data_IF_183571478379
#
_entry.id   IF_183571478379
#
_cell.length_a   1.000
_cell.length_b   1.000
_cell.length_c   1.000
_cell.angle_alpha   90.00
_cell.angle_beta   90.00
_cell.angle_gamma   90.00
#
_symmetry.space_group_name_H-M   'P 1'
#
loop_
_entity.id
_entity.type
_entity.pdbx_description
1 polymer ?
2 polymer ?
#
# COMPACT_ATOMS: atom_id res chain seq x y z
N UNK A 12 -7.89 27.65 -22.11
CA UNK A 12 -8.39 26.83 -23.21
C UNK A 12 -9.58 25.98 -22.76
N UNK A 13 -9.63 25.69 -21.46
CA UNK A 13 -10.67 24.92 -20.78
C UNK A 13 -10.67 23.46 -21.28
N UNK A 14 -11.67 22.94 -22.12
CA UNK A 14 -11.68 21.50 -22.33
C UNK A 14 -11.02 21.05 -23.62
N UNK A 15 -10.85 21.94 -24.60
CA UNK A 15 -10.10 21.53 -25.78
C UNK A 15 -8.65 21.21 -25.44
N UNK A 16 -8.18 21.60 -24.25
CA UNK A 16 -6.95 21.04 -23.72
C UNK A 16 -7.04 19.52 -23.62
N UNK A 17 -8.21 19.00 -23.20
CA UNK A 17 -8.43 17.55 -23.20
C UNK A 17 -8.39 17.00 -24.63
N UNK A 18 -8.93 17.74 -25.60
CA UNK A 18 -8.89 17.27 -26.98
C UNK A 18 -7.46 17.27 -27.52
N UNK A 19 -6.75 18.38 -27.34
CA UNK A 19 -5.34 18.43 -27.71
C UNK A 19 -4.60 17.21 -27.18
N UNK A 20 -4.78 16.90 -25.89
CA UNK A 20 -4.05 15.81 -25.27
C UNK A 20 -4.56 14.46 -25.74
N UNK A 21 -5.89 14.29 -25.73
CA UNK A 21 -6.48 13.03 -26.20
C UNK A 21 -6.13 12.77 -27.66
N UNK A 22 -5.85 13.82 -28.42
CA UNK A 22 -5.38 13.62 -29.77
C UNK A 22 -3.92 13.22 -29.79
N UNK A 23 -3.09 13.92 -29.01
CA UNK A 23 -1.65 13.66 -29.01
C UNK A 23 -1.34 12.22 -28.60
N UNK A 24 -2.08 11.71 -27.61
CA UNK A 24 -1.93 10.30 -27.23
C UNK A 24 -2.42 9.38 -28.33
N UNK A 25 -3.47 9.78 -29.04
CA UNK A 25 -4.08 8.91 -30.05
C UNK A 25 -3.13 8.65 -31.21
N UNK A 26 -2.23 9.59 -31.50
CA UNK A 26 -1.27 9.43 -32.57
C UNK A 26 -0.28 8.33 -32.21
N UNK A 27 0.56 8.58 -31.21
CA UNK A 27 1.35 7.49 -30.66
C UNK A 27 2.84 7.74 -30.58
N UNK A 28 3.26 8.98 -30.79
CA UNK A 28 4.67 9.33 -30.74
C UNK A 28 4.92 10.07 -29.43
N UNK A 29 5.66 9.44 -28.52
CA UNK A 29 6.02 10.11 -27.28
C UNK A 29 6.78 11.41 -27.51
N UNK A 30 7.71 11.53 -28.47
CA UNK A 30 8.21 12.87 -28.81
C UNK A 30 7.11 13.82 -29.22
N UNK A 31 6.21 13.38 -30.10
CA UNK A 31 5.11 14.21 -30.55
C UNK A 31 4.22 14.63 -29.38
N UNK A 32 4.09 13.78 -28.38
CA UNK A 32 3.31 14.14 -27.20
C UNK A 32 4.01 15.22 -26.40
N UNK A 33 5.32 15.10 -26.20
CA UNK A 33 6.08 16.15 -25.53
C UNK A 33 5.96 17.46 -26.28
N UNK A 34 6.17 17.41 -27.60
CA UNK A 34 6.12 18.62 -28.42
C UNK A 34 4.78 19.35 -28.26
N UNK A 35 3.69 18.62 -28.03
CA UNK A 35 2.41 19.26 -27.79
C UNK A 35 2.37 19.92 -26.41
N UNK A 36 2.75 19.17 -25.37
CA UNK A 36 2.74 19.73 -24.02
C UNK A 36 3.72 20.88 -23.89
N UNK A 37 4.83 20.83 -24.64
CA UNK A 37 5.87 21.85 -24.52
C UNK A 37 5.37 23.20 -24.99
N UNK A 38 4.59 23.22 -26.07
CA UNK A 38 4.19 24.47 -26.73
C UNK A 38 2.71 24.80 -26.56
N UNK A 39 1.92 23.94 -25.93
CA UNK A 39 0.49 24.18 -25.83
C UNK A 39 -0.06 24.08 -24.41
N UNK A 40 0.71 23.58 -23.45
CA UNK A 40 0.28 23.55 -22.05
C UNK A 40 0.94 24.65 -21.22
N UNK A 41 1.23 25.80 -21.82
CA UNK A 41 1.62 26.98 -21.07
C UNK A 41 0.37 27.82 -20.79
N UNK A 42 0.33 28.48 -19.62
CA UNK A 42 1.34 28.38 -18.57
C UNK A 42 1.12 27.14 -17.70
N UNK A 43 2.21 26.48 -17.27
CA UNK A 43 2.08 25.24 -16.51
C UNK A 43 1.56 25.44 -15.09
N UNK A 44 1.49 26.68 -14.60
CA UNK A 44 1.02 26.89 -13.24
C UNK A 44 -0.49 27.09 -13.14
N UNK A 45 -1.12 27.60 -14.19
CA UNK A 45 -2.55 27.86 -14.13
C UNK A 45 -3.28 26.54 -13.92
N UNK A 46 -4.23 26.47 -12.98
CA UNK A 46 -4.75 25.17 -12.53
C UNK A 46 -5.55 24.43 -13.59
N UNK A 47 -5.94 25.06 -14.69
CA UNK A 47 -6.62 24.32 -15.73
C UNK A 47 -5.66 23.46 -16.54
N UNK A 48 -4.40 23.85 -16.62
CA UNK A 48 -3.40 23.00 -17.27
C UNK A 48 -3.02 21.84 -16.36
N UNK A 49 -2.76 22.12 -15.08
CA UNK A 49 -2.35 21.07 -14.16
C UNK A 49 -3.44 20.05 -13.91
N UNK A 50 -4.72 20.41 -14.07
CA UNK A 50 -5.77 19.43 -13.87
C UNK A 50 -5.91 18.49 -15.07
N UNK A 51 -5.87 19.03 -16.29
CA UNK A 51 -5.96 18.18 -17.46
C UNK A 51 -4.64 17.47 -17.74
N UNK A 52 -3.53 17.99 -17.23
CA UNK A 52 -2.26 17.30 -17.36
C UNK A 52 -2.22 16.05 -16.49
N UNK A 53 -2.76 16.13 -15.27
CA UNK A 53 -2.69 15.02 -14.34
C UNK A 53 -3.75 13.95 -14.62
N UNK A 54 -4.55 14.12 -15.65
CA UNK A 54 -5.39 13.04 -16.16
C UNK A 54 -4.71 12.28 -17.29
N UNK A 55 -3.44 12.57 -17.58
CA UNK A 55 -2.81 12.03 -18.78
C UNK A 55 -2.76 10.51 -18.77
N UNK A 56 -2.63 9.89 -17.59
CA UNK A 56 -2.52 8.45 -17.54
C UNK A 56 -3.88 7.78 -17.77
N UNK A 57 -4.94 8.35 -17.21
CA UNK A 57 -6.28 7.85 -17.52
C UNK A 57 -6.58 7.98 -19.00
N UNK A 58 -6.06 9.03 -19.63
CA UNK A 58 -6.30 9.24 -21.05
C UNK A 58 -5.47 8.30 -21.92
N UNK A 59 -4.27 7.91 -21.46
CA UNK A 59 -3.44 7.03 -22.26
C UNK A 59 -4.05 5.64 -22.38
N UNK A 60 -4.58 5.11 -21.28
CA UNK A 60 -5.08 3.74 -21.28
C UNK A 60 -6.37 3.60 -22.09
N UNK A 61 -7.01 4.71 -22.44
CA UNK A 61 -8.19 4.62 -23.31
C UNK A 61 -7.81 4.63 -24.78
N UNK A 62 -7.00 5.60 -25.20
CA UNK A 62 -6.76 5.84 -26.62
C UNK A 62 -5.31 5.66 -27.04
N UNK A 63 -4.35 5.56 -26.10
CA UNK A 63 -3.01 5.57 -26.65
C UNK A 63 -2.51 4.15 -26.93
N UNK A 64 -1.64 4.00 -27.93
CA UNK A 64 -1.01 2.69 -28.16
C UNK A 64 -0.11 2.31 -26.99
N UNK A 65 0.29 1.04 -26.98
CA UNK A 65 0.95 0.47 -25.80
C UNK A 65 2.27 1.16 -25.50
N UNK A 66 3.11 1.33 -26.53
CA UNK A 66 4.46 1.84 -26.26
C UNK A 66 4.46 3.27 -25.73
N UNK A 67 3.41 4.05 -26.02
CA UNK A 67 3.33 5.41 -25.49
C UNK A 67 3.05 5.37 -24.00
N UNK A 68 2.35 4.33 -23.53
CA UNK A 68 2.08 4.20 -22.11
C UNK A 68 3.36 3.88 -21.35
N UNK A 69 4.12 2.90 -21.83
CA UNK A 69 5.41 2.58 -21.22
C UNK A 69 6.31 3.79 -21.21
N UNK A 70 6.36 4.54 -22.32
CA UNK A 70 7.23 5.71 -22.36
C UNK A 70 6.75 6.79 -21.41
N UNK A 71 5.43 6.95 -21.27
CA UNK A 71 4.92 7.91 -20.29
C UNK A 71 5.26 7.46 -18.88
N UNK A 72 5.09 6.17 -18.59
CA UNK A 72 5.35 5.64 -17.26
C UNK A 72 6.83 5.74 -16.92
N UNK A 73 7.68 5.12 -17.74
CA UNK A 73 9.11 5.01 -17.43
C UNK A 73 9.83 6.36 -17.43
N UNK A 74 9.10 7.44 -17.74
CA UNK A 74 9.65 8.79 -17.74
C UNK A 74 9.19 9.60 -16.53
N UNK A 75 7.87 9.62 -16.27
CA UNK A 75 7.29 10.62 -15.39
C UNK A 75 6.63 10.04 -14.14
N UNK A 76 6.58 8.72 -13.99
CA UNK A 76 5.80 8.10 -12.91
C UNK A 76 6.74 7.75 -11.76
N UNK A 77 6.34 8.13 -10.55
CA UNK A 77 7.04 7.82 -9.30
C UNK A 77 8.56 7.87 -9.46
N UNK A 78 9.03 8.99 -10.02
CA UNK A 78 10.45 9.16 -10.31
C UNK A 78 10.85 10.59 -10.01
N UNK A 79 12.04 10.77 -9.43
CA UNK A 79 12.58 12.08 -9.12
C UNK A 79 13.68 12.49 -10.08
N UNK A 80 13.81 11.82 -11.23
CA UNK A 80 14.88 12.09 -12.18
C UNK A 80 14.61 13.37 -12.99
N UNK A 81 14.21 14.44 -12.30
CA UNK A 81 13.96 15.78 -12.83
C UNK A 81 13.01 15.82 -14.04
N UNK A 82 12.77 14.67 -14.67
CA UNK A 82 11.77 14.51 -15.73
C UNK A 82 11.97 15.45 -16.92
N UNK A 83 11.01 16.34 -17.15
CA UNK A 83 10.99 17.13 -18.37
C UNK A 83 10.42 18.52 -18.10
N UNK A 84 9.09 18.65 -18.17
CA UNK A 84 8.41 19.85 -17.74
C UNK A 84 8.14 19.85 -16.25
N UNK A 85 9.04 19.25 -15.47
CA UNK A 85 8.83 19.02 -14.05
C UNK A 85 7.49 18.32 -13.81
N UNK A 86 7.15 17.40 -14.71
CA UNK A 86 5.91 16.66 -14.64
C UNK A 86 6.14 15.40 -13.83
N UNK A 87 5.30 15.18 -12.83
CA UNK A 87 5.39 14.01 -11.96
C UNK A 87 4.01 13.38 -11.86
N UNK A 88 3.87 12.18 -12.41
CA UNK A 88 2.59 11.49 -12.51
C UNK A 88 2.43 10.48 -11.38
N UNK A 89 1.32 10.59 -10.65
CA UNK A 89 0.98 9.59 -9.65
C UNK A 89 0.28 8.44 -10.34
N UNK A 90 0.83 7.23 -10.17
CA UNK A 90 0.30 6.09 -10.91
C UNK A 90 -1.12 5.75 -10.49
N UNK A 91 -1.53 6.12 -9.28
CA UNK A 91 -2.83 5.77 -8.75
C UNK A 91 -3.69 7.00 -8.52
N UNK A 92 -3.52 8.02 -9.36
CA UNK A 92 -4.33 9.23 -9.26
C UNK A 92 -5.79 8.89 -9.51
N UNK A 93 -6.67 9.74 -8.97
CA UNK A 93 -8.09 9.42 -8.91
C UNK A 93 -8.88 10.41 -9.77
N UNK A 94 -9.69 9.87 -10.68
CA UNK A 94 -10.65 10.58 -11.52
C UNK A 94 -11.53 11.54 -10.72
N UNK A 95 -12.28 12.38 -11.44
CA UNK A 95 -13.44 13.03 -10.80
C UNK A 95 -14.43 11.97 -10.32
N UNK A 96 -14.43 10.80 -10.96
CA UNK A 96 -15.25 9.67 -10.56
C UNK A 96 -14.56 8.80 -9.51
N UNK A 97 -13.32 9.12 -9.14
CA UNK A 97 -12.58 8.34 -8.16
C UNK A 97 -11.74 7.21 -8.72
N UNK A 98 -11.81 6.94 -10.03
CA UNK A 98 -11.13 5.82 -10.63
C UNK A 98 -9.64 6.10 -10.85
N UNK A 99 -8.87 5.02 -10.94
CA UNK A 99 -7.46 5.03 -11.27
C UNK A 99 -7.25 4.56 -12.70
N UNK A 100 -6.09 4.82 -13.31
CA UNK A 100 -5.84 4.27 -14.65
C UNK A 100 -6.00 2.77 -14.71
N UNK A 101 -5.74 2.06 -13.61
CA UNK A 101 -6.01 0.63 -13.57
C UNK A 101 -7.51 0.34 -13.68
N UNK A 102 -8.36 1.22 -13.12
CA UNK A 102 -9.81 1.07 -13.25
C UNK A 102 -10.24 1.13 -14.72
N UNK A 103 -9.90 2.23 -15.39
CA UNK A 103 -10.33 2.42 -16.78
C UNK A 103 -9.78 1.29 -17.65
N UNK A 104 -8.51 0.95 -17.49
CA UNK A 104 -7.91 -0.14 -18.24
C UNK A 104 -8.72 -1.42 -18.08
N UNK A 105 -9.11 -1.74 -16.85
CA UNK A 105 -9.93 -2.92 -16.61
C UNK A 105 -11.31 -2.75 -17.21
N UNK A 106 -11.96 -1.60 -16.92
CA UNK A 106 -13.33 -1.36 -17.37
C UNK A 106 -13.49 -1.58 -18.86
N UNK A 107 -12.52 -1.14 -19.65
CA UNK A 107 -12.61 -1.29 -21.09
C UNK A 107 -12.14 -2.63 -21.58
N UNK A 108 -11.86 -3.58 -20.67
CA UNK A 108 -11.42 -4.92 -21.03
C UNK A 108 -10.15 -4.89 -21.86
N UNK A 109 -9.32 -3.86 -21.66
CA UNK A 109 -8.04 -3.75 -22.33
C UNK A 109 -7.02 -4.49 -21.45
N UNK A 110 -6.87 -5.79 -21.70
CA UNK A 110 -6.22 -6.66 -20.73
C UNK A 110 -4.70 -6.56 -20.72
N UNK A 111 -4.08 -6.46 -21.89
CA UNK A 111 -2.64 -6.36 -21.97
C UNK A 111 -2.10 -5.13 -21.23
N UNK A 112 -2.97 -4.15 -20.97
CA UNK A 112 -2.58 -2.96 -20.22
C UNK A 112 -2.78 -3.17 -18.72
N UNK A 113 -3.89 -3.80 -18.32
CA UNK A 113 -4.07 -4.20 -16.93
C UNK A 113 -2.86 -4.96 -16.43
N UNK A 114 -2.26 -5.78 -17.31
CA UNK A 114 -1.05 -6.51 -16.96
C UNK A 114 0.10 -5.56 -16.64
N UNK A 115 0.46 -4.69 -17.60
CA UNK A 115 1.60 -3.80 -17.41
C UNK A 115 1.44 -2.89 -16.21
N UNK A 116 0.20 -2.47 -15.90
CA UNK A 116 -0.02 -1.64 -14.71
C UNK A 116 0.26 -2.41 -13.43
N UNK A 117 -0.21 -3.65 -13.33
CA UNK A 117 -0.02 -4.44 -12.11
C UNK A 117 1.42 -4.90 -11.91
N UNK A 118 2.27 -4.80 -12.94
CA UNK A 118 3.68 -5.15 -12.80
C UNK A 118 4.53 -3.97 -12.37
N UNK A 119 3.97 -2.77 -12.26
CA UNK A 119 4.73 -1.62 -11.82
C UNK A 119 5.01 -1.71 -10.31
N UNK A 120 6.03 -1.02 -9.83
CA UNK A 120 6.40 -1.15 -8.41
C UNK A 120 5.47 -0.43 -7.46
N UNK A 121 4.88 0.69 -7.86
CA UNK A 121 4.05 1.47 -6.96
C UNK A 121 2.56 1.27 -7.22
N UNK A 122 2.17 0.29 -8.04
CA UNK A 122 0.77 0.06 -8.34
C UNK A 122 0.01 -0.30 -7.07
N UNK A 123 -1.11 0.38 -6.85
CA UNK A 123 -2.02 0.08 -5.76
C UNK A 123 -3.33 -0.39 -6.38
N UNK A 124 -3.57 -1.70 -6.33
CA UNK A 124 -4.76 -2.29 -6.93
C UNK A 124 -5.90 -2.45 -5.94
N UNK A 125 -5.84 -1.73 -4.82
CA UNK A 125 -6.86 -1.83 -3.79
C UNK A 125 -7.50 -0.48 -3.52
N UNK A 126 -7.45 0.42 -4.49
CA UNK A 126 -8.01 1.74 -4.35
C UNK A 126 -9.50 1.67 -4.63
N UNK A 127 -10.28 2.37 -3.80
CA UNK A 127 -11.72 2.44 -3.93
C UNK A 127 -12.07 3.74 -4.65
N UNK A 128 -12.97 3.64 -5.63
CA UNK A 128 -13.42 4.82 -6.33
C UNK A 128 -14.62 5.42 -5.59
N UNK A 129 -15.32 6.34 -6.26
CA UNK A 129 -16.48 6.98 -5.65
C UNK A 129 -17.59 5.96 -5.39
N UNK A 130 -17.73 4.98 -6.28
CA UNK A 130 -18.74 3.93 -6.11
C UNK A 130 -18.33 2.86 -5.11
N UNK A 131 -17.16 3.00 -4.48
CA UNK A 131 -16.62 2.00 -3.55
C UNK A 131 -16.41 0.65 -4.26
N UNK A 132 -15.58 0.69 -5.30
CA UNK A 132 -15.25 -0.51 -6.07
C UNK A 132 -13.76 -0.60 -6.29
N UNK A 133 -13.23 -1.82 -6.16
CA UNK A 133 -11.86 -2.08 -6.52
C UNK A 133 -11.71 -2.09 -8.03
N UNK A 134 -10.48 -1.83 -8.50
CA UNK A 134 -10.24 -1.81 -9.93
C UNK A 134 -10.59 -3.14 -10.58
N UNK A 135 -10.56 -4.22 -9.81
CA UNK A 135 -10.82 -5.54 -10.39
C UNK A 135 -12.30 -5.70 -10.74
N UNK A 136 -13.19 -4.95 -10.08
CA UNK A 136 -14.62 -5.15 -10.30
C UNK A 136 -15.13 -4.53 -11.59
N UNK A 137 -14.41 -3.58 -12.16
CA UNK A 137 -14.92 -2.85 -13.32
C UNK A 137 -14.94 -3.68 -14.60
N UNK A 138 -14.11 -4.72 -14.71
CA UNK A 138 -14.03 -5.39 -16.00
C UNK A 138 -15.24 -6.29 -16.23
N UNK A 139 -15.45 -6.64 -17.50
CA UNK A 139 -16.50 -7.56 -17.90
C UNK A 139 -15.98 -8.93 -18.29
N UNK A 140 -14.78 -9.00 -18.86
CA UNK A 140 -14.20 -10.29 -19.25
C UNK A 140 -13.65 -11.00 -18.01
N UNK A 141 -14.12 -12.22 -17.76
CA UNK A 141 -13.61 -12.98 -16.62
C UNK A 141 -12.13 -13.30 -16.79
N UNK A 142 -11.70 -13.58 -18.03
CA UNK A 142 -10.28 -13.85 -18.29
C UNK A 142 -9.39 -12.73 -17.79
N UNK A 143 -9.89 -11.49 -17.85
CA UNK A 143 -9.12 -10.35 -17.36
C UNK A 143 -9.18 -10.29 -15.84
N UNK A 144 -10.33 -10.60 -15.25
CA UNK A 144 -10.44 -10.62 -13.79
C UNK A 144 -9.52 -11.69 -13.20
N UNK A 145 -9.52 -12.88 -13.80
CA UNK A 145 -8.70 -13.97 -13.27
C UNK A 145 -7.22 -13.59 -13.24
N UNK A 146 -6.71 -13.08 -14.35
CA UNK A 146 -5.31 -12.65 -14.38
C UNK A 146 -5.06 -11.57 -13.34
N UNK A 147 -6.03 -10.67 -13.14
CA UNK A 147 -5.90 -9.66 -12.10
C UNK A 147 -5.86 -10.31 -10.73
N UNK A 148 -6.79 -11.23 -10.47
CA UNK A 148 -6.84 -11.91 -9.19
C UNK A 148 -5.60 -12.76 -8.97
N UNK A 149 -5.06 -13.36 -10.04
CA UNK A 149 -3.86 -14.18 -9.93
C UNK A 149 -2.66 -13.31 -9.58
N UNK A 150 -2.60 -12.10 -10.13
CA UNK A 150 -1.45 -11.24 -9.91
C UNK A 150 -1.39 -10.74 -8.46
N UNK A 151 -2.55 -10.44 -7.86
CA UNK A 151 -2.54 -10.10 -6.44
C UNK A 151 -2.01 -11.26 -5.61
N UNK A 152 -2.42 -12.49 -5.96
CA UNK A 152 -1.93 -13.67 -5.26
C UNK A 152 -0.41 -13.75 -5.28
N UNK A 153 0.18 -13.51 -6.46
CA UNK A 153 1.62 -13.61 -6.59
C UNK A 153 2.34 -12.47 -5.87
N UNK A 154 1.74 -11.28 -5.88
CA UNK A 154 2.38 -10.17 -5.20
C UNK A 154 2.38 -10.38 -3.69
N UNK A 155 1.24 -10.74 -3.12
CA UNK A 155 1.15 -10.99 -1.68
C UNK A 155 2.08 -12.13 -1.29
N UNK A 156 2.20 -13.15 -2.15
CA UNK A 156 3.12 -14.23 -1.88
C UNK A 156 4.56 -13.73 -1.84
N UNK A 157 4.98 -13.03 -2.91
CA UNK A 157 6.36 -12.55 -2.99
C UNK A 157 6.67 -11.54 -1.90
N UNK A 158 5.71 -10.70 -1.53
CA UNK A 158 5.98 -9.68 -0.53
C UNK A 158 6.02 -10.26 0.88
N UNK A 159 5.17 -11.25 1.16
CA UNK A 159 5.19 -11.91 2.46
C UNK A 159 6.52 -12.62 2.70
N UNK A 160 7.15 -13.11 1.65
CA UNK A 160 8.47 -13.71 1.81
C UNK A 160 9.52 -12.64 2.07
N UNK A 161 9.44 -11.51 1.35
CA UNK A 161 10.34 -10.40 1.63
C UNK A 161 10.16 -9.87 3.04
N UNK A 162 8.93 -9.91 3.56
CA UNK A 162 8.68 -9.52 4.94
C UNK A 162 9.41 -10.44 5.91
N UNK A 163 9.20 -11.75 5.77
CA UNK A 163 9.87 -12.72 6.63
C UNK A 163 11.38 -12.57 6.56
N UNK A 164 11.93 -12.50 5.35
CA UNK A 164 13.38 -12.36 5.19
C UNK A 164 13.88 -11.11 5.92
N UNK A 165 13.16 -10.00 5.78
CA UNK A 165 13.60 -8.75 6.41
C UNK A 165 13.68 -8.88 7.92
N UNK A 166 12.73 -9.59 8.52
CA UNK A 166 12.80 -9.81 9.96
C UNK A 166 13.98 -10.71 10.32
N UNK A 167 14.19 -11.78 9.56
CA UNK A 167 15.25 -12.73 9.91
C UNK A 167 16.61 -12.08 9.84
N UNK A 168 16.84 -11.23 8.84
CA UNK A 168 18.08 -10.48 8.73
C UNK A 168 18.08 -9.20 9.55
N UNK A 169 16.97 -8.87 10.22
CA UNK A 169 16.85 -7.63 10.99
C UNK A 169 17.14 -6.42 10.11
N UNK A 170 16.70 -6.49 8.85
CA UNK A 170 16.87 -5.41 7.87
C UNK A 170 15.83 -4.32 8.18
N UNK A 171 16.19 -3.43 9.10
CA UNK A 171 15.25 -2.42 9.57
C UNK A 171 14.80 -1.51 8.43
N UNK A 172 15.73 -1.09 7.57
CA UNK A 172 15.37 -0.22 6.47
C UNK A 172 14.37 -0.85 5.53
N UNK A 173 14.52 -2.16 5.27
CA UNK A 173 13.62 -2.81 4.34
C UNK A 173 12.23 -2.96 4.91
N UNK A 174 12.11 -3.08 6.24
CA UNK A 174 10.79 -3.20 6.85
C UNK A 174 10.01 -1.91 6.75
N UNK A 175 10.66 -0.76 7.02
CA UNK A 175 10.00 0.52 6.82
C UNK A 175 9.61 0.74 5.36
N UNK A 176 10.38 0.14 4.43
CA UNK A 176 10.05 0.25 3.02
C UNK A 176 8.78 -0.50 2.67
N UNK A 177 8.52 -1.60 3.35
CA UNK A 177 7.38 -2.45 2.99
C UNK A 177 6.09 -1.94 3.61
N UNK A 178 6.15 -1.45 4.86
CA UNK A 178 4.94 -0.92 5.48
C UNK A 178 4.57 0.46 4.94
N UNK A 179 5.49 1.16 4.29
CA UNK A 179 5.17 2.45 3.70
C UNK A 179 4.29 2.30 2.47
N UNK A 180 4.51 1.25 1.69
CA UNK A 180 3.71 1.04 0.48
C UNK A 180 2.25 0.82 0.84
N UNK A 181 1.34 1.68 0.39
CA UNK A 181 -0.05 1.56 0.86
C UNK A 181 -0.71 0.27 0.42
N UNK A 182 -0.40 -0.21 -0.79
CA UNK A 182 -0.94 -1.51 -1.21
C UNK A 182 -0.57 -2.59 -0.21
N UNK A 183 0.61 -2.49 0.39
CA UNK A 183 1.02 -3.47 1.41
C UNK A 183 0.23 -3.28 2.69
N UNK A 184 0.00 -2.03 3.10
CA UNK A 184 -0.75 -1.77 4.33
C UNK A 184 -2.14 -2.40 4.26
N UNK A 185 -2.68 -2.59 3.06
CA UNK A 185 -4.00 -3.17 2.86
C UNK A 185 -3.99 -4.69 2.80
N UNK A 186 -2.87 -5.30 2.41
CA UNK A 186 -2.79 -6.74 2.12
C UNK A 186 -1.76 -7.46 2.99
N UNK A 187 -1.46 -6.95 4.18
CA UNK A 187 -0.35 -7.48 4.94
C UNK A 187 -0.60 -7.20 6.41
N UNK A 188 -0.64 -8.25 7.22
CA UNK A 188 -0.89 -8.12 8.65
C UNK A 188 0.43 -8.30 9.40
N UNK A 189 0.74 -7.36 10.29
CA UNK A 189 1.96 -7.43 11.08
C UNK A 189 1.76 -8.31 12.32
N UNK A 190 0.52 -8.69 12.61
CA UNK A 190 0.21 -9.52 13.77
C UNK A 190 0.18 -11.01 13.46
N UNK A 191 -0.44 -11.42 12.34
CA UNK A 191 -0.72 -12.81 12.01
C UNK A 191 0.22 -13.87 12.54
N UNK A 192 -0.33 -14.94 13.09
CA UNK A 192 0.51 -15.98 13.70
C UNK A 192 1.26 -16.76 12.64
N UNK A 193 2.48 -17.18 12.97
CA UNK A 193 3.17 -18.22 12.21
C UNK A 193 2.29 -19.46 12.21
N UNK A 194 2.01 -20.06 11.04
CA UNK A 194 1.03 -21.15 11.01
C UNK A 194 1.38 -22.34 11.88
N UNK A 195 2.63 -22.82 11.85
CA UNK A 195 2.94 -23.91 12.77
C UNK A 195 3.90 -23.45 13.85
N UNK A 196 3.46 -22.45 14.63
CA UNK A 196 4.12 -21.99 15.84
C UNK A 196 3.06 -21.23 16.65
N UNK A 197 3.48 -20.42 17.61
CA UNK A 197 2.58 -19.51 18.31
C UNK A 197 1.77 -18.70 17.31
N UNK A 198 2.30 -17.61 16.74
CA UNK A 198 3.50 -16.84 17.11
C UNK A 198 3.52 -15.55 16.30
N UNK A 199 3.04 -14.45 16.89
CA UNK A 199 3.20 -13.16 16.25
C UNK A 199 4.67 -12.76 16.28
N UNK A 200 5.01 -11.77 15.45
CA UNK A 200 6.40 -11.32 15.41
C UNK A 200 6.83 -10.68 16.71
N UNK A 201 5.88 -10.20 17.52
CA UNK A 201 6.23 -9.67 18.83
C UNK A 201 6.73 -10.79 19.75
N UNK A 202 5.98 -11.89 19.85
CA UNK A 202 6.42 -13.01 20.66
C UNK A 202 7.78 -13.52 20.23
N UNK A 203 7.93 -13.76 18.92
CA UNK A 203 9.17 -14.27 18.37
C UNK A 203 10.36 -13.43 18.82
N UNK A 204 10.21 -12.11 18.82
CA UNK A 204 11.31 -11.21 19.13
C UNK A 204 11.40 -10.83 20.60
N UNK A 205 10.31 -10.93 21.35
CA UNK A 205 10.44 -10.86 22.80
C UNK A 205 11.27 -12.04 23.30
N UNK A 206 11.14 -13.20 22.65
CA UNK A 206 11.85 -14.39 23.10
C UNK A 206 13.34 -14.32 22.79
N UNK A 207 13.72 -13.64 21.72
CA UNK A 207 15.13 -13.40 21.45
C UNK A 207 15.69 -12.24 22.28
N UNK A 208 14.93 -11.78 23.27
CA UNK A 208 15.09 -10.49 23.94
C UNK A 208 15.80 -9.48 23.07
N UNK A 209 15.13 -9.03 22.01
CA UNK A 209 15.70 -8.11 21.03
C UNK A 209 14.97 -6.78 21.23
N UNK A 210 15.50 -5.96 22.14
CA UNK A 210 14.76 -4.77 22.57
C UNK A 210 14.57 -3.81 21.41
N UNK A 211 15.60 -3.63 20.58
CA UNK A 211 15.54 -2.66 19.50
C UNK A 211 14.44 -3.01 18.52
N UNK A 212 14.27 -4.31 18.22
CA UNK A 212 13.28 -4.74 17.25
C UNK A 212 11.87 -4.74 17.85
N UNK A 213 11.74 -5.05 19.13
CA UNK A 213 10.43 -4.98 19.76
C UNK A 213 9.91 -3.55 19.81
N UNK A 214 10.77 -2.59 20.14
CA UNK A 214 10.36 -1.19 20.13
C UNK A 214 9.91 -0.77 18.74
N UNK A 215 10.68 -1.15 17.71
CA UNK A 215 10.29 -0.89 16.33
C UNK A 215 8.91 -1.48 16.04
N UNK A 216 8.69 -2.73 16.44
CA UNK A 216 7.41 -3.39 16.17
C UNK A 216 6.27 -2.69 16.89
N UNK A 217 6.48 -2.27 18.14
CA UNK A 217 5.42 -1.65 18.90
C UNK A 217 4.91 -0.38 18.23
N UNK A 218 5.76 0.29 17.46
CA UNK A 218 5.37 1.54 16.82
C UNK A 218 4.59 1.29 15.54
N UNK A 219 4.86 0.20 14.85
CA UNK A 219 4.17 -0.13 13.60
C UNK A 219 3.11 -1.20 13.86
N UNK A 220 2.04 -0.77 14.51
CA UNK A 220 0.96 -1.67 14.89
C UNK A 220 1.41 -2.66 15.94
N UNK A 221 1.30 -3.96 15.64
CA UNK A 221 1.79 -5.02 16.51
C UNK A 221 1.29 -4.88 17.94
N UNK A 222 0.04 -5.25 18.19
CA UNK A 222 -0.55 -5.00 19.49
C UNK A 222 0.04 -5.93 20.54
N UNK A 223 0.26 -5.44 21.77
CA UNK A 223 0.83 -6.28 22.83
C UNK A 223 -0.18 -7.15 23.57
N UNK A 224 -1.41 -7.26 23.06
CA UNK A 224 -2.46 -8.04 23.70
C UNK A 224 -2.72 -9.36 23.01
N UNK A 225 -2.15 -9.58 21.81
CA UNK A 225 -2.39 -10.83 21.11
C UNK A 225 -1.65 -11.96 21.81
N UNK A 226 -2.41 -12.96 22.26
CA UNK A 226 -1.84 -14.17 22.82
C UNK A 226 -1.18 -15.01 21.71
N UNK A 227 -0.29 -15.90 22.12
CA UNK A 227 0.08 -17.00 21.23
C UNK A 227 -0.90 -18.14 21.46
N UNK A 228 -0.66 -19.31 20.87
CA UNK A 228 -1.61 -20.39 21.08
C UNK A 228 -1.32 -21.11 22.39
N UNK A 229 -0.78 -20.39 23.35
CA UNK A 229 -0.61 -20.87 24.72
C UNK A 229 -1.05 -19.81 25.72
N UNK A 230 -2.01 -18.96 25.35
CA UNK A 230 -2.59 -17.98 26.25
C UNK A 230 -1.67 -16.84 26.65
N UNK A 231 -0.38 -17.15 26.79
CA UNK A 231 0.66 -16.19 27.14
C UNK A 231 0.69 -14.99 26.19
N UNK A 232 0.36 -13.81 26.69
CA UNK A 232 0.58 -12.61 25.90
C UNK A 232 2.02 -12.14 26.11
N UNK A 233 2.54 -11.27 25.22
CA UNK A 233 4.00 -11.02 25.19
C UNK A 233 4.65 -10.74 26.54
N UNK A 234 4.02 -9.93 27.38
CA UNK A 234 4.63 -9.51 28.64
C UNK A 234 5.00 -10.70 29.50
N UNK A 235 4.28 -11.82 29.35
CA UNK A 235 4.48 -13.00 30.18
C UNK A 235 5.60 -13.90 29.69
N UNK A 236 6.38 -13.48 28.69
CA UNK A 236 7.62 -14.18 28.34
C UNK A 236 8.78 -13.35 28.89
N UNK A 237 9.00 -13.48 30.19
CA UNK A 237 10.02 -12.70 30.90
C UNK A 237 10.58 -13.50 32.08
N UNK A 250 23.73 -8.58 31.44
CA UNK A 250 23.05 -9.23 32.56
C UNK A 250 21.55 -9.34 32.30
N UNK A 251 20.76 -9.20 33.36
CA UNK A 251 19.30 -9.24 33.27
C UNK A 251 18.72 -7.84 33.14
N UNK A 252 19.56 -6.82 33.04
CA UNK A 252 19.07 -5.47 32.80
C UNK A 252 18.45 -5.32 31.42
N UNK A 253 18.65 -6.31 30.54
CA UNK A 253 17.97 -6.33 29.24
C UNK A 253 16.53 -6.81 29.40
N UNK A 254 16.26 -7.71 30.33
CA UNK A 254 14.91 -8.21 30.57
C UNK A 254 14.00 -7.08 31.03
N UNK A 255 14.39 -6.37 32.09
CA UNK A 255 13.56 -5.31 32.65
C UNK A 255 13.34 -4.19 31.66
N UNK A 256 14.19 -4.09 30.63
CA UNK A 256 13.95 -3.11 29.57
C UNK A 256 12.73 -3.47 28.74
N UNK A 257 12.61 -4.74 28.36
CA UNK A 257 11.39 -5.20 27.68
C UNK A 257 10.19 -5.08 28.61
N UNK A 258 10.32 -5.56 29.84
CA UNK A 258 9.19 -5.62 30.76
C UNK A 258 8.61 -4.25 31.02
N UNK A 259 9.47 -3.23 31.14
CA UNK A 259 8.97 -1.87 31.25
C UNK A 259 8.53 -1.32 29.90
N UNK A 260 9.07 -1.84 28.81
CA UNK A 260 8.67 -1.38 27.48
C UNK A 260 7.22 -1.74 27.19
N UNK A 261 6.84 -2.99 27.45
CA UNK A 261 5.47 -3.43 27.18
C UNK A 261 4.49 -2.78 28.14
N UNK A 262 4.88 -2.62 29.42
CA UNK A 262 4.01 -1.94 30.37
C UNK A 262 3.62 -0.56 29.88
N UNK A 263 4.57 0.19 29.31
CA UNK A 263 4.24 1.50 28.78
C UNK A 263 3.36 1.42 27.55
N UNK A 264 3.52 0.35 26.76
CA UNK A 264 2.78 0.23 25.51
C UNK A 264 1.32 -0.16 25.72
N UNK A 265 1.07 -1.07 26.67
CA UNK A 265 -0.31 -1.46 26.97
C UNK A 265 -1.08 -0.30 27.60
N UNK A 266 -0.43 0.49 28.45
CA UNK A 266 -1.09 1.62 29.07
C UNK A 266 -1.59 2.63 28.05
N UNK A 267 -0.99 2.67 26.86
CA UNK A 267 -1.45 3.56 25.81
C UNK A 267 -2.73 3.06 25.15
N UNK A 268 -2.84 1.73 24.97
CA UNK A 268 -4.03 1.16 24.35
C UNK A 268 -5.26 1.29 25.25
N UNK A 269 -5.06 1.20 26.56
CA UNK A 269 -6.15 1.31 27.52
C UNK A 269 -6.56 2.76 27.81
N UNK A 270 -6.11 3.71 26.98
CA UNK A 270 -6.62 5.07 27.02
C UNK A 270 -7.72 5.27 25.97
N UNK A 271 -7.72 4.49 24.89
CA UNK A 271 -8.84 4.55 23.94
C UNK A 271 -10.10 3.98 24.56
N UNK A 272 -9.98 2.88 25.31
CA UNK A 272 -11.11 2.30 26.03
C UNK A 272 -11.37 3.15 27.27
N UNK A 273 -12.06 4.27 27.05
CA UNK A 273 -12.25 5.26 28.11
C UNK A 273 -13.22 4.76 29.18
N UNK A 274 -14.06 3.77 28.87
CA UNK A 274 -15.00 3.18 29.80
C UNK A 274 -14.64 1.71 29.96
N UNK B 1 -13.57 1.44 30.74
CA UNK B 1 -13.00 0.11 30.81
C UNK B 1 -13.23 -0.56 32.17
N UNK B 2 -12.90 0.13 33.26
CA UNK B 2 -13.06 -0.37 34.63
C UNK B 2 -12.10 -1.51 34.94
N UNK B 3 -12.42 -2.73 34.51
CA UNK B 3 -11.56 -3.89 34.75
C UNK B 3 -10.67 -4.16 33.53
N UNK B 4 -9.45 -4.61 33.81
CA UNK B 4 -8.58 -5.10 32.75
C UNK B 4 -9.14 -6.41 32.20
N UNK B 5 -8.30 -7.22 31.55
CA UNK B 5 -8.83 -8.40 30.86
C UNK B 5 -8.77 -9.66 31.71
N UNK B 6 -7.76 -9.79 32.57
CA UNK B 6 -7.61 -10.99 33.39
C UNK B 6 -8.44 -10.93 34.66
N UNK B 7 -8.33 -9.81 35.37
CA UNK B 7 -9.19 -9.54 36.52
C UNK B 7 -10.66 -9.44 36.12
N UNK B 8 -10.97 -9.24 34.84
CA UNK B 8 -12.33 -9.43 34.34
C UNK B 8 -12.73 -10.90 34.40
N UNK B 9 -11.83 -11.80 34.00
CA UNK B 9 -12.11 -13.23 34.01
C UNK B 9 -12.15 -13.81 35.42
N UNK B 10 -11.54 -13.15 36.40
CA UNK B 10 -11.62 -13.63 37.77
C UNK B 10 -13.00 -13.36 38.35
N UNK B 11 -13.58 -12.21 38.03
CA UNK B 11 -14.95 -11.93 38.48
C UNK B 11 -15.94 -12.89 37.82
N UNK B 12 -15.71 -13.23 36.55
CA UNK B 12 -16.66 -14.09 35.84
C UNK B 12 -16.59 -15.53 36.36
N UNK B 13 -15.43 -16.17 36.19
CA UNK B 13 -15.29 -17.59 36.47
C UNK B 13 -14.84 -17.91 37.89
N UNK B 14 -14.52 -16.91 38.69
CA UNK B 14 -14.23 -17.15 40.09
C UNK B 14 -15.49 -17.37 40.91
N UNK B 15 -15.32 -18.02 42.05
CA UNK B 15 -16.44 -18.44 42.86
C UNK B 15 -16.44 -17.83 44.27
N UNK B 16 -15.52 -16.93 44.59
CA UNK B 16 -15.43 -16.32 45.92
C UNK B 16 -15.30 -17.38 47.02
#
# INVERSE_FOLDING_TARGET
GSAMGSSSVAISKPLLKLKLLDALRQGSFPNLQDLLKKQFQPLDDPNVQQVLHLMLHYAVQVAPMAVIKEIVHHWVSTTNTTFLNIHLDLNERDSNGNTPLHIAAYQSRGDIVAFLLDQPTINDCVLNNSHLQAIEMCKNLNIAQMMQVKRSTYVAETAQEFRTAFNNRDFGHLESILSSPRNAELLDINGMDPETGDTVLHEFVKKRDVIMCRWLLEHGADPFKRDRKGKLPIELVRKVNENDTATNTKIAIDIELKKLLERATREQSVIDVT
KHYNDGERAVLQFGKNRSEPIILSYKD
#
